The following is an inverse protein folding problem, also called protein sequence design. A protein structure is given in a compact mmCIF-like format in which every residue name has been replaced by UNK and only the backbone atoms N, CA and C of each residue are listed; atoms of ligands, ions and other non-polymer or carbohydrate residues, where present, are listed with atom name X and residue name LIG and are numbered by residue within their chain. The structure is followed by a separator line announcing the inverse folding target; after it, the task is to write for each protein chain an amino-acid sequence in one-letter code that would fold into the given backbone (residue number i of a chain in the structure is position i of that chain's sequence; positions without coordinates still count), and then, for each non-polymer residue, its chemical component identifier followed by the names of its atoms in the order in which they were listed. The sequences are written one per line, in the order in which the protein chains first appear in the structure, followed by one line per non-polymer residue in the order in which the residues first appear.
data_IF_527127703660
#
_entry.id   IF_527127703660
#
_cell.length_a   1.000
_cell.length_b   1.000
_cell.length_c   1.000
_cell.angle_alpha   90.00
_cell.angle_beta   90.00
_cell.angle_gamma   90.00
#
_symmetry.space_group_name_H-M   'P 1'
#
loop_
_entity.id
_entity.type
_entity.pdbx_description
1 polymer ?
#
# COMPACT_ATOMS: atom_id res chain seq x y z
N UNK A 1 11.56 -37.82 -4.55
CA UNK A 1 12.12 -36.58 -4.26
C UNK A 1 11.59 -35.69 -3.04
N UNK A 2 12.12 -35.35 -2.08
CA UNK A 2 11.27 -34.69 -1.40
C UNK A 2 11.28 -33.10 -2.15
N UNK A 3 10.61 -32.35 -1.41
CA UNK A 3 10.56 -30.89 -1.56
C UNK A 3 11.46 -30.14 -1.89
N UNK A 4 12.24 -29.31 -2.14
CA UNK A 4 13.29 -28.57 -1.40
C UNK A 4 12.91 -27.75 -0.52
N UNK A 5 13.87 -27.93 0.24
CA UNK A 5 14.13 -27.16 2.05
C UNK A 5 14.51 -25.77 2.89
N UNK A 6 16.13 -26.03 1.26
CA UNK A 6 17.00 -25.55 1.48
C UNK A 6 16.95 -23.82 0.49
N UNK A 7 17.32 -22.94 0.80
CA UNK A 7 17.59 -21.86 -0.18
C UNK A 7 18.40 -21.89 -1.28
N UNK A 8 17.90 -21.95 -2.18
CA UNK A 8 19.06 -21.49 -3.54
C UNK A 8 18.28 -20.07 -4.36
N UNK A 9 19.20 -19.62 -4.78
CA UNK A 9 19.12 -18.31 -5.70
C UNK A 9 18.65 -18.68 -7.16
N UNK A 10 18.84 -20.04 -7.57
CA UNK A 10 17.89 -20.28 -8.36
C UNK A 10 16.34 -20.58 -8.62
N UNK A 11 16.24 -21.02 -7.50
CA UNK A 11 14.69 -21.38 -6.72
C UNK A 11 14.29 -20.17 -6.23
N UNK A 12 15.03 -19.23 -5.38
CA UNK A 12 14.32 -17.88 -5.50
C UNK A 12 13.96 -16.64 -6.61
N UNK A 13 14.81 -16.83 -7.60
CA UNK A 13 14.66 -16.10 -9.47
C UNK A 13 13.54 -16.80 -9.55
N UNK A 14 13.40 -18.24 -9.87
CA UNK A 14 11.96 -18.75 -10.63
C UNK A 14 10.76 -18.49 -9.98
N UNK A 15 10.99 -18.51 -8.51
CA UNK A 15 9.49 -18.20 -8.10
C UNK A 15 9.39 -16.37 -8.09
N UNK A 16 10.07 -15.71 -8.05
CA UNK A 16 9.97 -14.32 -8.59
C UNK A 16 9.60 -14.09 -10.07
N UNK A 17 10.21 -14.82 -11.03
CA UNK A 17 9.51 -15.06 -12.38
C UNK A 17 8.05 -15.18 -12.83
N UNK A 18 7.58 -16.38 -12.02
CA UNK A 18 6.85 -17.02 -11.84
C UNK A 18 5.62 -15.59 -10.85
N UNK A 19 5.99 -14.88 -10.32
CA UNK A 19 5.30 -13.80 -9.28
C UNK A 19 4.68 -12.75 -10.26
N UNK A 20 6.08 -12.38 -11.26
CA UNK A 20 5.95 -11.38 -12.12
C UNK A 20 4.69 -11.62 -13.49
N UNK A 21 5.12 -13.03 -13.61
CA UNK A 21 3.87 -13.38 -14.83
C UNK A 21 2.55 -13.32 -13.72
N UNK A 22 2.16 -12.81 -12.71
CA UNK A 22 1.10 -12.82 -12.32
C UNK A 22 0.68 -14.27 -11.48
N UNK A 23 1.62 -15.28 -10.85
CA UNK A 23 1.01 -16.45 -10.62
C UNK A 23 1.08 -15.89 -9.01
N UNK A 24 0.19 -17.00 -8.02
CA UNK A 24 0.11 -16.82 -6.42
C UNK A 24 1.01 -17.43 -6.30
N UNK A 25 1.94 -17.12 -5.16
CA UNK A 25 2.95 -17.95 -4.59
C UNK A 25 2.25 -19.30 -3.92
N UNK A 26 0.79 -19.18 -3.66
CA UNK A 26 0.17 -20.82 -3.63
C UNK A 26 0.23 -21.62 -4.73
N UNK A 27 0.12 -21.06 -5.58
CA UNK A 27 -0.46 -21.63 -7.03
C UNK A 27 1.73 -22.15 -7.14
N UNK A 28 2.65 -21.13 -7.43
CA UNK A 28 3.90 -21.54 -7.79
C UNK A 28 4.01 -22.86 -6.80
N UNK A 29 3.69 -22.80 -5.24
CA UNK A 29 4.46 -24.26 -4.38
C UNK A 29 3.31 -25.28 -4.67
N UNK A 30 2.54 -25.05 -5.38
CA UNK A 30 1.73 -26.55 -5.82
C UNK A 30 2.82 -27.48 -6.45
N UNK A 31 3.58 -27.02 -7.30
CA UNK A 31 4.34 -27.86 -8.08
C UNK A 31 5.81 -29.16 -7.32
N UNK A 32 5.53 -29.80 -7.67
CA UNK A 32 6.30 -30.84 -7.01
C UNK A 32 8.10 -30.06 -6.69
N UNK A 33 8.52 -29.57 -7.54
CA UNK A 33 9.81 -29.27 -7.47
C UNK A 33 9.87 -27.88 -6.72
N UNK A 34 8.72 -27.21 -6.41
CA UNK A 34 8.97 -26.10 -5.44
C UNK A 34 8.99 -26.44 -3.98
N UNK A 35 9.29 -25.25 -3.05
CA UNK A 35 9.48 -25.23 -1.56
C UNK A 35 7.91 -25.14 -1.52
N UNK A 36 7.13 -25.01 -0.03
CA UNK A 36 6.31 -24.93 0.29
C UNK A 36 6.03 -23.76 0.49
N UNK A 37 5.03 -23.01 0.98
CA UNK A 37 4.63 -21.25 1.21
C UNK A 37 5.72 -21.26 2.45
N UNK A 38 5.52 -21.71 3.22
CA UNK A 38 6.00 -21.62 4.69
C UNK A 38 7.76 -21.37 4.58
N UNK A 39 8.22 -22.05 3.83
CA UNK A 39 9.70 -22.13 3.60
C UNK A 39 9.69 -20.94 2.65
N UNK A 40 9.33 -20.34 1.44
CA UNK A 40 9.53 -19.48 1.00
C UNK A 40 9.20 -18.44 1.71
N UNK A 41 8.25 -18.05 3.09
CA UNK A 41 8.01 -16.73 3.68
C UNK A 41 8.85 -17.01 4.69
N UNK A 42 9.64 -18.43 5.39
CA UNK A 42 10.69 -17.73 6.13
C UNK A 42 11.79 -17.58 5.68
N UNK A 43 12.24 -17.49 4.07
CA UNK A 43 13.46 -17.26 3.41
C UNK A 43 13.49 -15.76 3.12
N UNK A 44 12.11 -15.09 2.75
CA UNK A 44 11.64 -13.83 2.69
C UNK A 44 11.78 -13.01 3.86
N UNK A 45 11.54 -13.44 5.01
CA UNK A 45 11.99 -13.05 6.74
C UNK A 45 13.43 -12.74 6.66
N UNK A 46 14.07 -14.39 6.77
CA UNK A 46 15.64 -14.39 6.85
C UNK A 46 16.95 -13.93 6.07
N UNK A 47 16.44 -13.99 4.70
CA UNK A 47 17.32 -12.65 3.68
C UNK A 47 16.91 -11.72 3.49
N UNK A 48 17.55 -10.39 3.57
CA UNK A 48 17.26 -9.23 3.39
C UNK A 48 16.98 -9.46 1.52
N UNK A 49 18.08 -10.02 1.04
CA UNK A 49 18.25 -9.72 -0.39
C UNK A 49 17.18 -10.55 -1.52
N UNK A 50 17.02 -11.30 -1.00
CA UNK A 50 15.73 -12.16 -1.65
C UNK A 50 14.27 -11.30 -0.85
N UNK A 51 14.61 -10.81 0.29
CA UNK A 51 13.05 -9.86 0.59
C UNK A 51 13.06 -8.84 0.11
N UNK A 52 14.09 -8.15 -0.65
CA UNK A 52 14.12 -7.22 -1.36
C UNK A 52 13.61 -7.38 -3.10
N UNK A 53 13.99 -8.71 -3.54
CA UNK A 53 13.67 -9.07 -4.86
C UNK A 53 12.38 -9.71 -5.07
N UNK A 54 11.77 -10.23 -4.13
CA UNK A 54 10.17 -10.59 -3.73
C UNK A 54 9.57 -9.44 -3.72
N UNK A 55 9.60 -8.20 -3.11
CA UNK A 55 9.08 -7.18 -2.89
C UNK A 55 9.21 -6.80 -4.57
N UNK A 56 9.87 -6.64 -5.04
CA UNK A 56 10.16 -6.24 -6.44
C UNK A 56 9.27 -6.81 -7.80
N UNK A 57 8.95 -8.35 -7.27
CA UNK A 57 8.22 -9.16 -7.90
C UNK A 57 7.08 -8.66 -8.16
N UNK A 58 6.72 -8.68 -6.54
CA UNK A 58 5.14 -8.43 -6.24
C UNK A 58 4.71 -6.86 -6.82
N UNK A 59 5.86 -6.39 -6.46
CA UNK A 59 5.25 -5.02 -7.71
C UNK A 59 5.07 -5.25 -9.02
N UNK A 60 5.62 -5.59 -9.83
CA UNK A 60 5.68 -5.88 -11.15
C UNK A 60 4.51 -6.79 -11.55
N UNK A 61 3.87 -8.16 -10.51
CA UNK A 61 3.43 -8.87 -10.52
C UNK A 61 1.94 -8.13 -10.72
N UNK A 62 1.48 -6.64 -10.66
CA UNK A 62 0.69 -6.12 -10.79
C UNK A 62 0.10 -5.56 -11.89
N UNK A 63 1.21 -5.44 -12.80
CA UNK A 63 1.13 -5.27 -14.21
C UNK A 63 0.45 -6.19 -14.92
N UNK A 64 1.16 -7.44 -14.90
CA UNK A 64 0.27 -9.06 -15.24
C UNK A 64 -0.94 -8.89 -14.66
N UNK A 65 -1.43 -8.88 -13.37
CA UNK A 65 -2.52 -8.69 -12.79
C UNK A 65 -3.52 -8.19 -13.56
N UNK A 66 -3.31 -6.99 -14.05
CA UNK A 66 -4.16 -6.18 -14.78
C UNK A 66 -4.01 -6.26 -16.52
N UNK A 67 -2.83 -6.69 -16.93
CA UNK A 67 -3.20 -7.23 -18.39
C UNK A 67 -4.18 -8.48 -18.54
N UNK A 68 -4.13 -9.69 -17.84
CA UNK A 68 -5.10 -10.37 -17.63
C UNK A 68 -6.50 -9.98 -17.21
N UNK A 69 -6.79 -8.71 -16.81
CA UNK A 69 -7.71 -8.49 -16.78
C UNK A 69 -8.84 -8.01 -18.31
N UNK A 70 -7.99 -8.21 -19.08
CA UNK A 70 -8.93 -7.67 -20.30
C UNK A 70 -9.44 -9.25 -21.03
N UNK A 71 -8.14 -10.19 -21.17
CA UNK A 71 -8.87 -11.60 -21.10
C UNK A 71 -9.67 -12.06 -20.67
N UNK A 72 -9.94 -12.19 -19.36
CA UNK A 72 -10.77 -12.49 -18.36
C UNK A 72 -12.23 -11.55 -19.05
N UNK A 73 -12.37 -10.38 -19.10
CA UNK A 73 -13.47 -9.68 -19.20
C UNK A 73 -14.24 -9.97 -20.57
N UNK A 74 -12.74 -10.08 -21.70
CA UNK A 74 -13.37 -10.77 -23.15
C UNK A 74 -13.83 -12.33 -23.37
N UNK A 75 -13.50 -13.41 -22.42
CA UNK A 75 -13.62 -14.44 -22.18
C UNK A 75 -15.29 -15.00 -21.68
N UNK A 76 -16.00 -15.49 -22.64
CA UNK A 76 -17.24 -15.72 -22.49
C UNK A 76 -17.95 -17.38 -22.85
N UNK A 77 -16.72 -17.83 -22.28
CA UNK A 77 -16.44 -18.99 -21.92
C UNK A 77 -17.15 -19.63 -20.89
N UNK A 78 -18.33 -20.59 -21.03
CA UNK A 78 -19.29 -21.03 -19.84
C UNK A 78 -20.39 -20.03 -19.45
N UNK A 79 -20.20 -18.50 -19.93
CA UNK A 79 -21.62 -17.83 -19.62
C UNK A 79 -23.01 -18.42 -19.85
N UNK A 80 -23.15 -19.70 -20.86
CA UNK A 80 -24.18 -19.82 -20.92
C UNK A 80 -23.89 -21.96 -20.53
N UNK A 81 -25.19 -21.88 -19.79
CA UNK A 81 -25.08 -23.54 -19.39
C UNK A 81 -26.78 -24.27 -20.12
N UNK A 82 -26.38 -25.66 -20.45
CA UNK A 82 -27.65 -26.33 -20.41
C UNK A 82 -28.71 -26.35 -19.33
N UNK A 83 -29.77 -25.79 -18.98
CA UNK A 83 -30.95 -25.76 -18.44
C UNK A 83 -31.54 -26.86 -18.60
N UNK A 84 -31.64 -27.83 -17.47
CA UNK A 84 -32.42 -29.30 -17.30
C UNK A 84 -33.65 -29.53 -16.33
N UNK A 85 -34.43 -29.88 -16.82
CA UNK A 85 -35.44 -30.24 -15.79
C UNK A 85 -35.58 -31.00 -14.84
N UNK A 86 -36.53 -30.82 -13.82
CA UNK A 86 -36.45 -32.48 -12.71
C UNK A 86 -36.41 -33.51 -13.05
N UNK A 87 -36.67 -33.68 -14.16
CA UNK A 87 -36.35 -35.41 -14.31
C UNK A 87 -34.47 -35.53 -15.36
N UNK A 88 -34.12 -34.25 -15.16
CA UNK A 88 -32.94 -34.07 -16.61
C UNK A 88 -32.98 -34.03 -17.71
N UNK A 89 -33.87 -33.90 -17.93
CA UNK A 89 -33.65 -33.43 -19.59
C UNK A 89 -33.43 -31.90 -19.96
N UNK A 90 -32.71 -32.46 -21.38
CA UNK A 90 -32.47 -30.72 -21.45
C UNK A 90 -33.27 -30.02 -21.98
N UNK A 91 -33.96 -29.18 -21.67
CA UNK A 91 -35.27 -28.10 -21.74
C UNK A 91 -34.32 -26.87 -22.64
N UNK A 92 -33.31 -26.24 -22.83
CA UNK A 92 -33.03 -25.13 -23.60
C UNK A 92 -31.68 -24.99 -22.86
N UNK A 93 -31.07 -23.57 -23.10
CA UNK A 93 -30.30 -22.62 -22.68
C UNK A 93 -30.00 -21.47 -21.75
N UNK A 94 -29.85 -21.58 -20.73
CA UNK A 94 -29.70 -20.32 -19.46
C UNK A 94 -28.04 -19.76 -19.42
N UNK A 95 -28.58 -18.61 -19.01
CA UNK A 95 -27.43 -17.83 -18.21
C UNK A 95 -26.66 -18.26 -17.16
N UNK A 96 -25.45 -18.68 -17.17
CA UNK A 96 -24.46 -19.52 -16.01
C UNK A 96 -24.37 -18.21 -15.03
N UNK A 97 -25.04 -17.63 -14.06
CA UNK A 97 -25.29 -16.48 -13.64
C UNK A 97 -23.81 -16.46 -12.60
N UNK A 98 -23.09 -18.10 -12.33
CA UNK A 98 -21.97 -18.26 -11.55
C UNK A 98 -20.87 -18.04 -12.16
N UNK A 99 -20.65 -18.19 -13.59
CA UNK A 99 -19.34 -17.82 -14.46
C UNK A 99 -19.33 -16.75 -14.80
N UNK A 100 -20.24 -15.70 -14.69
CA UNK A 100 -20.48 -14.35 -14.94
C UNK A 100 -19.79 -13.67 -13.94
N UNK A 101 -20.68 -14.11 -12.39
CA UNK A 101 -20.45 -13.38 -11.29
C UNK A 101 -18.52 -13.76 -10.88
N UNK A 102 -18.44 -14.93 -10.86
CA UNK A 102 -16.64 -15.46 -11.15
C UNK A 102 -15.61 -14.43 -11.81
N UNK A 103 -16.31 -14.44 -13.09
CA UNK A 103 -15.57 -13.28 -14.00
C UNK A 103 -15.13 -12.26 -13.23
N UNK A 104 -16.34 -11.85 -12.86
CA UNK A 104 -16.44 -10.15 -12.37
C UNK A 104 -15.76 -10.17 -11.16
N UNK A 105 -15.77 -10.86 -10.05
CA UNK A 105 -15.26 -11.29 -9.18
C UNK A 105 -13.43 -11.22 -9.30
N UNK A 106 -13.35 -12.05 -10.34
CA UNK A 106 -11.80 -12.43 -10.88
C UNK A 106 -11.18 -10.76 -11.00
N UNK A 107 -12.14 -10.17 -11.60
CA UNK A 107 -11.11 -8.73 -11.87
C UNK A 107 -11.30 -7.72 -11.20
N UNK A 108 -12.19 -7.82 -9.91
CA UNK A 108 -12.17 -6.44 -9.15
C UNK A 108 -11.22 -6.59 -8.10
N UNK A 109 -10.92 -8.11 -7.89
CA UNK A 109 -9.80 -9.47 -7.15
C UNK A 109 -8.42 -8.39 -7.51
N UNK A 110 -8.43 -8.93 -8.82
CA UNK A 110 -7.11 -7.81 -9.53
C UNK A 110 -7.02 -6.72 -9.76
N UNK A 111 -8.01 -5.83 -9.63
CA UNK A 111 -7.72 -4.50 -9.68
C UNK A 111 -7.74 -4.06 -8.19
N UNK A 112 -8.36 -4.44 -6.98
CA UNK A 112 -7.88 -4.28 -5.84
C UNK A 112 -6.60 -4.66 -5.30
N UNK A 113 -5.91 -5.78 -5.89
CA UNK A 113 -4.59 -6.09 -5.82
C UNK A 113 -3.93 -5.14 -6.31
N UNK A 114 -3.74 -4.78 -7.36
CA UNK A 114 -3.11 -4.16 -8.47
C UNK A 114 -2.79 -2.42 -7.57
N UNK A 115 -4.14 -2.20 -7.40
CA UNK A 115 -4.30 -0.47 -6.50
C UNK A 115 -3.09 -1.26 -5.51
N UNK A 116 -2.87 -2.02 -4.77
CA UNK A 116 -2.46 -2.05 -2.94
C UNK A 116 -0.57 -2.40 -3.90
N UNK A 117 -0.53 -2.95 -4.50
CA UNK A 117 0.91 -3.61 -4.88
C UNK A 117 1.72 -2.52 -5.84
N UNK A 118 1.01 -1.50 -6.77
CA UNK A 118 1.62 -0.23 -7.38
C UNK A 118 0.30 0.88 -7.35
N UNK A 119 0.62 1.00 -6.29
CA UNK A 119 -0.08 2.38 -5.36
C UNK A 119 -0.01 3.61 -6.28
N UNK A 120 0.67 3.62 -7.26
CA UNK A 120 1.01 5.43 -7.72
C UNK A 120 0.52 4.95 -8.81
N UNK A 121 0.46 3.68 -9.59
CA UNK A 121 0.08 3.45 -10.99
C UNK A 121 -1.30 2.89 -10.95
N UNK A 122 -1.60 2.19 -10.14
CA UNK A 122 -2.72 1.84 -10.40
C UNK A 122 -3.85 1.85 -9.11
N UNK A 123 -3.47 2.86 -8.19
CA UNK A 123 -4.32 3.59 -6.92
C UNK A 123 -5.42 4.47 -7.15
N UNK A 124 -6.40 4.80 -6.30
CA UNK A 124 -7.07 5.77 -6.94
C UNK A 124 -6.72 7.01 -6.47
N UNK A 125 -6.91 8.03 -7.74
CA UNK A 125 -6.11 8.98 -7.41
C UNK A 125 -7.22 10.09 -7.36
N UNK A 126 -7.78 10.98 -6.29
CA UNK A 126 -8.68 11.84 -5.93
C UNK A 126 -7.86 13.11 -5.94
N UNK A 127 -8.24 14.19 -7.28
CA UNK A 127 -7.90 15.24 -6.58
C UNK A 127 -8.89 15.90 -5.93
N UNK A 128 -8.14 16.29 -4.62
CA UNK A 128 -9.39 16.90 -3.81
C UNK A 128 -8.75 18.44 -3.84
N UNK A 129 -9.40 19.30 -4.45
CA UNK A 129 -9.90 20.87 -4.41
C UNK A 129 -10.06 21.48 -2.68
N UNK A 130 -8.90 21.85 -2.23
CA UNK A 130 -9.07 22.39 -0.58
C UNK A 130 -9.27 23.97 -1.07
N UNK A 131 -10.47 24.46 -0.53
CA UNK A 131 -10.76 25.89 -0.79
C UNK A 131 -10.83 26.57 0.74
N UNK A 132 -11.42 27.94 1.14
CA UNK A 132 -12.38 28.32 2.02
C UNK A 132 -13.87 28.52 1.76
N UNK A 133 -14.07 28.76 2.68
CA UNK A 133 -15.43 29.38 2.73
C UNK A 133 -15.48 30.22 0.46
N UNK A 134 -16.40 29.76 0.13
CA UNK A 134 -16.66 30.11 -1.57
C UNK A 134 -15.45 30.24 -2.29
N UNK A 135 -14.50 29.51 -2.42
CA UNK A 135 -13.81 28.56 -2.92
C UNK A 135 -12.11 29.85 -2.55
N UNK A 136 -12.66 30.41 -1.65
CA UNK A 136 -11.41 31.36 -1.89
C UNK A 136 -10.13 30.94 -0.39
N UNK A 137 -9.44 31.84 -0.13
CA UNK A 137 -8.09 31.24 0.33
C UNK A 137 -8.70 30.68 1.75
N UNK A 138 -7.34 29.07 2.46
CA UNK A 138 -8.03 28.80 3.60
C UNK A 138 -7.43 29.77 4.77
N UNK A 139 -9.04 30.21 5.52
CA UNK A 139 -8.26 31.11 6.45
C UNK A 139 -7.80 30.37 8.03
N UNK A 140 -6.79 30.36 8.13
CA UNK A 140 -6.22 29.41 9.40
C UNK A 140 -6.66 30.60 10.42
N UNK A 141 -7.42 30.60 11.71
CA UNK A 141 -7.19 31.31 12.90
C UNK A 141 -6.21 30.63 14.35
N UNK A 142 -5.48 31.33 13.90
CA UNK A 142 -4.43 30.64 15.83
C UNK A 142 -5.03 31.48 16.47
N UNK A 143 -5.75 30.63 17.31
CA UNK A 143 -5.67 31.84 18.96
C UNK A 143 -4.62 31.62 19.86
N UNK A 144 -3.73 32.59 20.51
CA UNK A 144 -2.76 32.25 21.32
C UNK A 144 -3.02 31.70 21.99
N UNK A 145 -3.99 31.59 22.75
CA UNK A 145 -4.86 30.63 24.18
C UNK A 145 -4.12 29.04 23.80
N UNK A 146 -4.28 28.57 22.17
CA UNK A 146 -4.07 27.23 22.40
C UNK A 146 -2.41 26.59 22.23
N UNK A 147 -1.67 27.98 22.16
CA UNK A 147 -0.04 27.82 21.44
C UNK A 147 -0.06 27.96 23.13
N UNK A 148 -0.44 28.65 23.90
CA UNK A 148 0.58 28.97 25.92
C UNK A 148 0.22 28.10 26.57
N UNK A 149 -1.34 26.65 26.27
CA UNK A 149 -1.44 25.62 26.90
C UNK A 149 -0.82 24.61 26.44
N UNK A 150 -0.01 24.70 25.03
CA UNK A 150 1.48 23.97 24.59
C UNK A 150 2.57 24.12 25.53
N UNK A 151 2.72 25.31 25.77
CA UNK A 151 4.12 25.89 26.28
C UNK A 151 4.11 25.44 27.63
N UNK A 152 3.08 25.69 28.67
CA UNK A 152 2.71 25.27 29.77
C UNK A 152 3.19 24.40 30.56
N UNK A 153 3.53 23.19 29.73
CA UNK A 153 3.40 22.15 30.24
C UNK A 153 5.31 21.58 29.99
N UNK A 154 5.94 22.06 28.85
CA UNK A 154 7.03 21.36 28.64
C UNK A 154 8.09 22.38 28.55
N UNK A 155 8.70 23.95 29.00
CA UNK A 155 9.69 24.69 29.45
C UNK A 155 10.46 24.37 30.82
N UNK A 156 11.08 23.35 30.58
CA UNK A 156 11.82 23.74 31.52
C UNK A 156 12.76 24.30 32.42
N UNK A 157 12.62 25.50 33.17
CA UNK A 157 13.34 26.18 33.87
C UNK A 157 13.97 27.33 33.29
N UNK A 158 12.89 28.68 33.19
CA UNK A 158 13.43 29.75 32.90
C UNK A 158 13.45 30.14 34.59
N UNK A 159 14.74 30.58 34.94
CA UNK A 159 15.09 31.14 36.74
C UNK A 159 14.17 32.31 36.54
N UNK A 160 13.76 32.04 38.12
CA UNK A 160 13.25 33.24 38.55
C UNK A 160 14.32 34.52 38.86
N UNK A 161 13.46 35.91 38.16
CA UNK A 161 13.91 37.35 38.35
C UNK A 161 13.92 37.49 39.81
N UNK A 162 15.26 37.46 40.26
CA UNK A 162 15.41 38.10 41.97
C UNK A 162 15.72 39.57 41.41
N UNK A 163 14.86 40.26 42.22
CA UNK A 163 15.66 41.75 42.31
C UNK A 163 16.72 42.24 42.75
N UNK A 164 17.77 41.80 42.35
CA UNK A 164 19.39 42.38 42.46
C UNK A 164 19.99 42.59 41.28
N UNK A 165 19.86 43.69 40.57
CA UNK A 165 20.55 44.24 39.64
C UNK A 165 20.57 45.32 39.83
N UNK A 166 21.43 45.79 40.67
CA UNK A 166 21.97 47.25 40.85
C UNK A 166 23.02 48.06 39.89
N UNK A 167 22.15 48.64 39.06
CA UNK A 167 22.75 49.20 38.42
C UNK A 167 23.66 50.36 38.81
N UNK A 168 24.65 50.56 38.96
CA UNK A 168 25.30 51.35 40.00
C UNK A 168 25.69 52.20 38.36
N UNK A 169 26.18 53.61 38.97
CA UNK A 169 26.09 54.29 38.40
C UNK A 169 27.97 54.62 37.79
N UNK A 170 28.30 54.62 36.03
CA UNK A 170 29.70 55.39 35.92
C UNK A 170 29.45 55.25 34.36
N UNK A 171 28.58 56.54 33.84
CA UNK A 171 28.80 56.88 33.14
C UNK A 171 28.45 58.05 32.81
N UNK A 172 28.57 59.40 33.43
CA UNK A 172 28.79 61.08 33.67
C UNK A 172 29.66 61.55 33.63
N UNK A 173 30.00 62.50 32.71
CA UNK A 173 30.87 63.65 32.98
C UNK A 173 32.48 62.89 32.39
N UNK A 174 32.58 63.09 31.06
CA UNK A 174 33.90 63.84 30.31
C UNK A 174 33.71 64.22 28.94
N UNK A 175 32.83 65.16 28.57
CA UNK A 175 32.97 66.03 27.40
C UNK A 175 32.14 67.00 27.06
N UNK A 176 32.02 68.12 27.77
CA UNK A 176 31.62 69.18 26.86
C UNK A 176 33.02 69.99 26.77
N UNK A 177 33.11 70.59 25.63
CA UNK A 177 34.07 71.62 25.40
C UNK A 177 35.47 71.19 24.25
N UNK A 178 35.05 71.45 23.12
CA UNK A 178 35.30 72.33 22.22
C UNK A 178 35.34 72.47 21.16
#
# INVERSE_FOLDING_TARGET
MGRPSSFTEEIAAEICAQIIEGKSLRTICLADDMPDVRTVMRWVSSNPLFRQQYARAKEEQADALVEEILDISDDGTNDWMEARDKDGAAIGWRENGEAIQRSKLRVDTRKWVASKLKAKKYGDSASLRVGGEDGGPIKAEITISSILQSIDGKTASLPARTDDDTFDAEFDAQKQGD
#
